data_IF_766546704083
#
_entry.id   IF_766546704083
#
_cell.length_a   1.000
_cell.length_b   1.000
_cell.length_c   1.000
_cell.angle_alpha   90.00
_cell.angle_beta   90.00
_cell.angle_gamma   90.00
#
_symmetry.space_group_name_H-M   'P 1'
#
loop_
_entity.id
_entity.type
_entity.pdbx_description
1 polymer ?
#
# COMPACT_ATOMS: atom_id res chain seq x y z
N UNK A 1 39.21 4.58 -2.68
CA UNK A 1 38.83 3.52 -1.52
C UNK A 1 38.30 4.86 -0.01
N UNK A 2 37.01 4.91 -0.11
CA UNK A 2 36.45 5.65 1.01
C UNK A 2 35.25 4.91 1.22
N UNK A 3 35.13 4.15 2.31
CA UNK A 3 34.04 3.36 2.56
C UNK A 3 33.01 4.01 3.24
N UNK A 4 31.47 4.18 3.20
CA UNK A 4 30.52 4.94 4.39
C UNK A 4 30.78 4.60 5.25
N UNK A 5 31.17 5.47 6.27
CA UNK A 5 31.21 4.87 7.98
C UNK A 5 30.03 4.89 8.11
N UNK A 6 30.10 3.12 8.71
CA UNK A 6 28.88 2.30 9.59
C UNK A 6 28.80 3.04 11.09
N UNK A 7 27.79 3.76 11.14
CA UNK A 7 27.61 4.13 12.64
C UNK A 7 27.07 2.81 13.75
N UNK A 8 27.83 2.50 14.58
CA UNK A 8 28.19 1.52 15.52
C UNK A 8 27.69 1.95 16.65
N UNK A 9 26.43 2.32 16.34
CA UNK A 9 25.18 1.18 17.69
C UNK A 9 24.13 0.66 16.58
N UNK A 10 24.58 -0.89 17.31
CA UNK A 10 23.43 -1.63 17.80
C UNK A 10 22.32 -1.74 18.00
N UNK A 11 21.51 -0.63 17.49
CA UNK A 11 20.10 -0.24 17.91
C UNK A 11 19.39 -0.67 16.73
N UNK A 12 18.71 -2.00 16.78
CA UNK A 12 17.85 -2.38 15.58
C UNK A 12 16.67 -1.30 15.85
N UNK A 13 16.92 -0.36 13.51
CA UNK A 13 16.07 0.53 13.55
C UNK A 13 14.69 0.28 14.26
N UNK A 14 13.90 0.75 15.28
CA UNK A 14 12.33 -0.11 15.55
C UNK A 14 11.93 0.02 14.06
N UNK A 15 11.20 -1.68 14.25
CA UNK A 15 10.19 -2.07 13.65
C UNK A 15 8.88 -1.14 12.73
N UNK A 16 8.92 -0.37 13.81
CA UNK A 16 7.70 0.67 13.55
C UNK A 16 8.07 2.30 14.58
N UNK A 17 8.41 3.17 13.51
CA UNK A 17 8.37 4.61 14.14
C UNK A 17 7.65 5.54 13.74
N UNK A 18 6.05 5.74 14.38
CA UNK A 18 5.35 6.58 14.71
C UNK A 18 5.78 8.25 15.42
N UNK A 19 5.75 9.10 14.35
CA UNK A 19 6.02 10.39 15.10
C UNK A 19 4.71 11.03 15.77
N UNK A 20 4.89 12.62 16.22
CA UNK A 20 4.29 12.63 17.05
C UNK A 20 3.14 13.32 16.14
N UNK A 21 1.84 13.60 17.14
CA UNK A 21 1.24 14.52 16.36
C UNK A 21 1.58 15.61 15.87
N UNK A 22 0.67 16.34 14.79
CA UNK A 22 1.24 17.41 14.39
C UNK A 22 -0.08 18.08 13.92
N UNK A 23 -0.24 19.26 13.95
CA UNK A 23 -1.48 20.26 13.38
C UNK A 23 -1.43 20.98 11.93
N UNK A 24 -2.61 20.64 11.33
CA UNK A 24 -2.51 22.23 10.31
C UNK A 24 -4.27 21.95 10.54
N UNK A 25 -4.70 23.13 10.29
CA UNK A 25 -5.86 23.52 10.34
C UNK A 25 -6.85 22.65 9.77
N UNK A 26 -8.37 22.77 10.73
CA UNK A 26 -8.88 21.87 10.88
C UNK A 26 -8.59 20.22 10.53
N UNK A 27 -6.90 19.29 10.57
CA UNK A 27 -6.57 18.54 10.86
C UNK A 27 -5.35 18.05 11.45
N UNK A 28 -5.23 16.41 12.08
CA UNK A 28 -4.46 16.40 12.77
C UNK A 28 -3.58 15.21 11.98
N UNK A 29 -2.04 15.00 12.06
CA UNK A 29 -1.51 14.29 11.33
C UNK A 29 -0.45 13.26 12.21
N UNK A 30 -0.03 12.36 11.88
CA UNK A 30 0.94 11.33 12.19
C UNK A 30 1.63 10.82 11.43
N UNK A 31 2.74 10.69 11.17
CA UNK A 31 3.56 10.34 10.27
C UNK A 31 3.97 8.82 10.92
N UNK A 32 3.98 7.52 10.31
CA UNK A 32 4.37 5.98 10.27
C UNK A 32 5.76 5.47 9.28
N UNK A 33 6.61 5.43 9.49
CA UNK A 33 7.45 4.56 8.96
C UNK A 33 7.50 3.19 9.82
N UNK A 34 7.59 2.22 8.88
CA UNK A 34 8.04 1.13 8.69
C UNK A 34 9.68 0.32 7.89
N UNK A 35 10.08 -0.65 8.72
CA UNK A 35 11.35 -1.41 7.88
C UNK A 35 10.61 -2.50 7.31
N UNK A 36 10.53 -2.81 6.06
CA UNK A 36 10.10 -4.11 5.61
C UNK A 36 11.13 -4.66 4.80
N UNK A 37 10.79 -6.30 4.33
CA UNK A 37 11.24 -6.65 3.47
C UNK A 37 11.25 -5.95 2.16
N UNK A 38 12.09 -6.14 0.86
CA UNK A 38 12.03 -6.09 -0.59
C UNK A 38 11.51 -7.28 -1.03
N UNK A 39 11.32 -8.29 -0.61
CA UNK A 39 10.55 -9.98 -1.27
C UNK A 39 10.00 -9.78 0.23
N UNK A 40 8.88 -9.89 -0.36
CA UNK A 40 8.01 -10.88 1.05
C UNK A 40 8.07 -12.24 1.36
N UNK A 41 7.99 -12.74 0.32
CA UNK A 41 8.39 -14.03 0.12
C UNK A 41 9.63 -14.36 1.03
N UNK A 42 10.74 -14.05 1.04
CA UNK A 42 12.08 -14.73 1.70
C UNK A 42 12.45 -13.48 2.79
N UNK A 43 11.47 -12.64 3.92
CA UNK A 43 11.39 -12.18 4.41
C UNK A 43 13.11 -11.99 5.20
N UNK A 44 13.63 -13.18 5.55
CA UNK A 44 14.58 -13.53 6.08
C UNK A 44 16.05 -13.31 5.44
N UNK A 45 15.77 -12.98 4.55
CA UNK A 45 17.17 -12.88 3.26
C UNK A 45 16.78 -11.71 3.21
N UNK A 46 15.83 -11.17 2.53
CA UNK A 46 15.59 -9.81 1.78
C UNK A 46 16.11 -8.56 1.83
N UNK A 47 16.51 -7.73 1.13
CA UNK A 47 16.84 -6.42 1.35
C UNK A 47 15.72 -5.86 1.77
N UNK A 48 16.15 -4.72 3.22
CA UNK A 48 15.19 -4.44 3.59
C UNK A 48 14.68 -2.70 2.99
N UNK A 49 13.67 -2.09 2.69
CA UNK A 49 13.16 -0.53 2.45
C UNK A 49 11.95 -0.06 3.31
N UNK A 50 12.24 1.41 3.62
CA UNK A 50 11.56 1.75 4.41
C UNK A 50 10.21 2.21 3.76
N UNK A 51 9.02 1.42 4.14
CA UNK A 51 7.71 2.47 3.85
C UNK A 51 6.67 3.43 4.55
N UNK A 52 6.48 4.10 4.13
CA UNK A 52 5.86 5.09 5.03
C UNK A 52 3.80 5.24 4.68
N UNK A 53 3.79 5.95 5.55
CA UNK A 53 2.23 6.05 5.96
C UNK A 53 1.82 7.26 6.95
N UNK A 54 1.23 8.34 6.41
CA UNK A 54 0.94 9.36 7.00
C UNK A 54 -0.86 9.43 8.01
N UNK A 55 -0.92 9.23 8.73
CA UNK A 55 -2.28 9.02 9.34
C UNK A 55 -2.88 10.83 9.24
N UNK A 56 -4.29 11.00 8.96
CA UNK A 56 -4.96 12.07 8.97
C UNK A 56 -6.08 12.16 9.92
N UNK A 57 -6.51 12.62 10.70
CA UNK A 57 -8.03 12.94 11.12
C UNK A 57 -8.19 14.11 11.56
N UNK A 58 -9.57 14.47 11.55
CA UNK A 58 -9.89 15.43 12.14
C UNK A 58 -9.58 15.97 13.13
N UNK A 59 -9.27 17.36 13.94
CA UNK A 59 -8.83 17.70 14.99
C UNK A 59 -9.89 17.44 16.16
N UNK A 60 -9.27 17.02 17.70
CA UNK A 60 -10.66 16.18 18.62
C UNK A 60 -10.43 14.80 18.04
N UNK A 61 -10.03 14.06 16.93
CA UNK A 61 -10.61 12.40 16.90
C UNK A 61 -9.32 11.80 16.65
N UNK A 62 -7.91 12.10 17.29
CA UNK A 62 -6.83 11.60 17.07
C UNK A 62 -7.26 9.72 17.78
N UNK A 63 -8.24 9.64 19.19
CA UNK A 63 -8.24 8.90 20.39
C UNK A 63 -9.44 8.10 20.31
N UNK A 64 -9.86 8.90 18.67
CA UNK A 64 -11.56 8.11 18.53
C UNK A 64 -11.53 6.82 17.52
N UNK A 65 -12.07 6.02 17.78
CA UNK A 65 -12.28 4.54 16.75
C UNK A 65 -12.87 4.51 15.85
N UNK A 66 -12.10 5.52 14.63
CA UNK A 66 -12.70 5.61 13.42
C UNK A 66 -12.34 4.24 12.59
N UNK A 67 -13.36 4.05 11.54
CA UNK A 67 -13.07 3.11 10.31
C UNK A 67 -11.60 3.62 9.58
N UNK A 68 -10.93 2.90 8.94
CA UNK A 68 -9.58 3.10 8.27
C UNK A 68 -9.88 3.50 6.87
N UNK A 69 -9.74 4.18 6.03
CA UNK A 69 -9.50 4.65 4.64
C UNK A 69 -8.31 4.75 3.80
N UNK A 70 -7.86 3.58 3.72
CA UNK A 70 -6.55 3.75 2.58
C UNK A 70 -6.90 4.64 1.50
N UNK A 71 -5.60 5.59 0.89
CA UNK A 71 -5.61 6.10 0.16
C UNK A 71 -4.85 6.26 -0.96
N UNK A 72 -4.91 5.21 -2.00
CA UNK A 72 -3.57 5.35 -2.75
C UNK A 72 -4.21 6.01 -4.01
N UNK A 73 -2.73 7.08 -3.91
CA UNK A 73 -2.44 8.23 -5.06
C UNK A 73 -2.41 7.16 -6.30
N UNK A 74 -2.50 7.67 -7.40
CA UNK A 74 -2.16 7.25 -8.56
C UNK A 74 -1.23 7.90 -9.29
N UNK A 75 -0.55 7.64 -10.57
CA UNK A 75 0.68 7.81 -11.32
C UNK A 75 1.67 6.81 -10.94
N UNK A 76 2.67 5.99 -11.48
CA UNK A 76 3.41 5.01 -10.59
C UNK A 76 4.49 6.34 -10.31
N UNK A 77 5.08 6.09 -8.86
CA UNK A 77 6.13 7.23 -8.69
C UNK A 77 5.47 9.01 -8.15
N UNK A 78 4.29 8.96 -8.37
CA UNK A 78 3.85 10.14 -8.04
C UNK A 78 3.43 10.17 -5.99
N UNK A 79 4.15 11.18 -5.62
CA UNK A 79 3.73 11.12 -4.12
C UNK A 79 2.04 11.51 -3.73
N UNK A 80 1.71 11.18 -2.99
CA UNK A 80 0.31 11.29 -2.17
C UNK A 80 0.05 12.99 -1.95
N UNK A 81 -0.82 13.23 -2.18
CA UNK A 81 -1.09 14.66 -1.69
C UNK A 81 -0.92 14.89 0.15
N UNK A 82 -0.24 16.08 0.56
CA UNK A 82 0.21 16.04 1.69
C UNK A 82 -0.70 17.58 2.34
N UNK A 83 -1.52 17.03 2.84
CA UNK A 83 -2.62 18.11 3.11
C UNK A 83 -2.01 18.97 4.40
N UNK A 84 -2.31 20.51 3.88
CA UNK A 84 -1.87 21.67 4.45
C UNK A 84 -3.05 21.85 5.06
N UNK A 85 -4.07 21.97 4.85
CA UNK A 85 -5.14 22.04 5.93
C UNK A 85 -6.41 20.92 5.29
N UNK A 86 -7.56 21.10 6.07
CA UNK A 86 -8.90 20.40 5.83
C UNK A 86 -9.52 21.19 4.71
N UNK A 87 -9.29 20.75 3.55
CA UNK A 87 -10.01 20.81 2.07
C UNK A 87 -10.57 19.68 1.62
N UNK A 88 -11.47 20.33 0.28
CA UNK A 88 -11.88 19.03 -0.32
C UNK A 88 -12.50 17.92 0.18
N UNK A 89 -12.35 16.74 -0.84
CA UNK A 89 -12.78 15.58 -0.20
C UNK A 89 -11.88 14.93 0.79
N UNK A 90 -10.48 15.18 1.49
CA UNK A 90 -9.55 15.08 2.48
C UNK A 90 -10.83 15.17 4.10
N UNK A 91 -11.16 16.84 4.19
CA UNK A 91 -11.89 17.20 5.19
C UNK A 91 -13.19 16.28 5.42
N UNK A 92 -13.92 16.11 4.51
CA UNK A 92 -15.22 15.34 4.72
C UNK A 92 -14.92 13.75 4.78
N UNK A 93 -13.61 13.18 4.42
CA UNK A 93 -13.00 12.13 4.79
C UNK A 93 -13.29 11.82 6.01
N UNK A 94 -12.35 13.04 6.61
CA UNK A 94 -11.55 12.69 7.77
C UNK A 94 -12.68 12.58 9.07
N UNK A 95 -13.89 13.30 8.56
CA UNK A 95 -15.20 13.36 9.71
C UNK A 95 -15.44 11.93 9.58
N UNK A 96 -15.37 10.47 8.91
CA UNK A 96 -15.99 9.45 8.95
C UNK A 96 -14.80 8.57 8.96
N UNK A 97 -13.24 8.77 8.36
CA UNK A 97 -12.36 7.82 8.50
C UNK A 97 -10.91 8.60 8.55
N UNK A 98 -9.80 7.70 8.68
CA UNK A 98 -8.41 7.92 8.77
C UNK A 98 -8.01 7.43 8.05
N UNK A 99 -6.95 8.33 7.06
CA UNK A 99 -6.03 8.03 6.03
C UNK A 99 -4.70 7.79 6.32
N UNK A 100 -4.04 6.96 5.47
CA UNK A 100 -2.56 6.93 5.34
C UNK A 100 -1.79 7.71 3.75
N UNK A 101 -0.78 7.95 3.81
CA UNK A 101 -0.21 8.23 2.53
C UNK A 101 1.46 8.41 2.81
N UNK A 102 2.05 8.48 1.51
CA UNK A 102 3.77 8.07 1.51
C UNK A 102 5.02 9.40 1.57
N UNK A 103 5.92 8.27 1.63
CA UNK A 103 7.35 9.09 1.75
C UNK A 103 8.62 7.64 1.81
N UNK A 104 8.10 6.66 0.95
CA UNK A 104 8.45 5.32 1.26
C UNK A 104 9.83 5.36 0.12
N UNK A 105 10.74 4.63 0.50
CA UNK A 105 12.32 4.56 -0.01
C UNK A 105 11.80 4.79 -1.90
N UNK A 106 12.99 5.80 -2.32
CA UNK A 106 12.40 6.39 -3.44
C UNK A 106 13.48 5.39 -4.73
N UNK A 107 12.90 4.91 -5.75
CA UNK A 107 13.03 4.88 -7.34
C UNK A 107 14.03 6.05 -8.02
N UNK A 108 15.00 5.98 -7.72
CA UNK A 108 15.72 7.48 -7.99
C UNK A 108 16.63 6.63 -9.80
N UNK A 109 17.03 7.68 -10.82
CA UNK A 109 17.53 7.71 -11.73
C UNK A 109 19.05 7.13 -11.13
N UNK A 110 19.84 7.68 -10.09
CA UNK A 110 20.98 7.73 -9.93
C UNK A 110 21.00 6.30 -9.03
N UNK A 111 19.86 5.77 -8.47
CA UNK A 111 20.02 4.27 -7.54
C UNK A 111 19.58 3.30 -8.57
N UNK A 112 19.13 3.48 -10.06
CA UNK A 112 19.02 2.54 -10.88
C UNK A 112 20.08 2.22 -11.56
N UNK A 113 21.05 3.39 -12.07
CA UNK A 113 22.06 3.40 -12.22
C UNK A 113 23.29 2.56 -11.85
N UNK A 114 23.06 2.49 -10.34
CA UNK A 114 23.76 1.33 -9.23
C UNK A 114 23.78 -0.11 -10.16
N UNK A 115 22.81 -0.42 -11.00
CA UNK A 115 22.62 -1.84 -11.56
C UNK A 115 23.47 -2.36 -11.97
N UNK A 116 24.26 -3.16 -12.33
CA UNK A 116 25.59 -3.77 -13.39
C UNK A 116 24.78 -4.54 -14.68
N UNK A 117 23.24 -5.04 -14.44
CA UNK A 117 22.49 -5.53 -15.94
C UNK A 117 21.60 -5.25 -15.72
N UNK A 118 20.76 -4.86 -16.97
CA UNK A 118 19.17 -5.01 -17.57
C UNK A 118 18.46 -5.92 -16.85
N UNK A 119 19.37 -7.09 -16.19
CA UNK A 119 18.38 -8.04 -15.48
C UNK A 119 18.27 -8.02 -14.00
N UNK A 120 19.62 -7.51 -13.53
CA UNK A 120 19.64 -7.09 -11.92
C UNK A 120 18.16 -6.47 -12.08
N UNK A 121 18.83 -5.01 -13.27
CA UNK A 121 17.84 -3.92 -12.74
C UNK A 121 16.06 -4.56 -12.61
N UNK A 122 15.44 -5.37 -13.68
CA UNK A 122 14.42 -5.80 -13.61
C UNK A 122 14.19 -6.87 -12.62
N UNK A 123 14.78 -7.22 -12.10
CA UNK A 123 14.11 -8.63 -10.95
C UNK A 123 14.02 -7.76 -9.63
N UNK A 124 15.48 -6.26 -9.88
CA UNK A 124 14.94 -5.43 -8.40
C UNK A 124 13.35 -4.63 -8.60
N UNK A 125 12.84 -3.93 -10.25
CA UNK A 125 11.92 -3.35 -10.32
C UNK A 125 10.62 -4.37 -10.25
N UNK A 126 10.99 -5.32 -10.00
CA UNK A 126 9.20 -6.62 -9.84
C UNK A 126 8.83 -6.15 -8.67
N UNK A 127 9.97 -5.75 -8.12
CA UNK A 127 9.40 -5.60 -6.18
C UNK A 127 8.48 -4.15 -5.93
N UNK A 128 8.31 -3.35 -6.51
CA UNK A 128 7.62 -2.27 -6.82
C UNK A 128 6.23 -2.14 -7.29
N UNK A 129 6.10 -3.32 -7.58
CA UNK A 129 4.70 -3.65 -8.86
C UNK A 129 3.50 -3.55 -7.51
N UNK A 130 2.34 -3.46 -8.24
CA UNK A 130 0.75 -3.45 -7.67
C UNK A 130 0.55 -4.24 -6.65
N UNK A 131 1.23 -5.74 -6.90
CA UNK A 131 1.84 -6.87 -5.50
C UNK A 131 2.17 -6.59 -4.41
N UNK A 132 3.34 -5.74 -4.89
CA UNK A 132 4.41 -5.18 -3.38
C UNK A 132 3.27 -4.35 -2.75
N UNK A 133 3.05 -3.36 -3.61
CA UNK A 133 2.05 -1.96 -2.79
C UNK A 133 0.71 -2.59 -1.99
N UNK A 134 0.38 -3.87 -2.19
CA UNK A 134 -0.47 -4.49 -1.67
C UNK A 134 0.19 -5.06 -0.68
N UNK A 135 0.76 -5.99 -0.32
CA UNK A 135 1.57 -6.17 0.74
C UNK A 135 2.12 -5.37 1.52
N UNK A 136 2.47 -3.97 1.46
CA UNK A 136 3.05 -2.83 1.82
C UNK A 136 1.58 -2.60 2.89
N UNK A 137 0.33 -2.53 2.26
CA UNK A 137 -0.90 -1.67 2.56
C UNK A 137 -1.22 -2.87 3.29
N UNK A 138 -1.30 -4.10 3.17
CA UNK A 138 -1.77 -5.05 4.20
C UNK A 138 -0.33 -5.14 5.28
N UNK A 139 0.81 -4.76 5.47
CA UNK A 139 1.63 -4.98 6.51
C UNK A 139 0.83 -3.48 7.90
N UNK A 140 0.45 -2.48 6.83
CA UNK A 140 0.14 -1.25 7.61
C UNK A 140 -1.07 -1.09 8.28
N UNK A 141 -2.24 -2.19 7.75
CA UNK A 141 -3.60 -2.63 8.02
C UNK A 141 -3.26 -3.31 9.19
N UNK A 142 -2.54 -4.49 9.14
CA UNK A 142 -2.83 -5.34 10.59
C UNK A 142 -1.76 -4.74 11.45
N UNK A 143 -0.98 -3.72 11.38
CA UNK A 143 -0.33 -2.85 12.45
C UNK A 143 -1.01 -1.23 13.20
N UNK A 144 -1.86 -0.75 12.22
CA UNK A 144 -2.33 0.29 12.22
C UNK A 144 -4.16 0.27 12.63
N UNK A 145 -4.90 -0.89 11.88
CA UNK A 145 -6.73 -0.82 12.20
C UNK A 145 -6.33 -1.25 13.20
N UNK A 146 -6.95 -0.95 14.46
CA UNK A 146 -7.86 -1.38 15.24
C UNK A 146 -8.45 -3.29 15.34
N UNK A 147 -7.62 -4.31 15.84
CA UNK A 147 -8.27 -5.82 15.69
C UNK A 147 -7.99 -5.99 14.41
N UNK A 148 -6.95 -5.82 13.78
CA UNK A 148 -6.48 -5.99 12.68
C UNK A 148 -7.79 -6.26 11.82
N UNK A 149 -8.79 -5.09 11.62
CA UNK A 149 -9.95 -5.49 11.37
C UNK A 149 -9.87 -4.78 9.84
N UNK A 150 -11.04 -4.98 8.32
CA UNK A 150 -11.44 -4.20 7.52
C UNK A 150 -10.69 -2.69 7.18
N UNK A 151 -10.49 -2.49 6.21
CA UNK A 151 -10.57 -0.60 5.69
C UNK A 151 -11.24 -0.57 4.43
N UNK A 152 -11.54 0.63 4.31
CA UNK A 152 -12.04 0.91 2.54
C UNK A 152 -10.86 1.66 2.28
N UNK A 153 -10.74 1.31 0.86
CA UNK A 153 -9.83 1.77 -0.32
C UNK A 153 -10.17 2.44 -0.98
N UNK A 154 -9.70 4.04 -1.07
CA UNK A 154 -9.90 4.56 -1.98
C UNK A 154 -8.19 4.87 -3.15
N UNK A 155 -8.76 4.90 -4.50
CA UNK A 155 -7.77 4.61 -5.27
C UNK A 155 -8.27 5.67 -6.21
N UNK A 156 -7.19 6.27 -6.92
CA UNK A 156 -6.89 7.60 -7.88
C UNK A 156 -6.51 6.82 -8.93
N UNK A 157 -6.59 6.41 -10.35
CA UNK A 157 -6.04 6.44 -11.27
C UNK A 157 -5.09 5.02 -11.15
N UNK A 158 -3.69 4.87 -11.01
CA UNK A 158 -3.12 3.47 -10.61
C UNK A 158 -3.50 3.13 -9.38
N UNK A 159 -3.29 4.35 -8.38
CA UNK A 159 -4.30 3.28 -6.82
C UNK A 159 -5.67 2.63 -7.25
N UNK A 160 -6.08 2.58 -8.42
CA UNK A 160 -7.64 2.46 -8.58
C UNK A 160 -6.87 1.13 -9.24
N UNK A 161 -6.12 0.26 -10.30
CA UNK A 161 -6.01 -0.70 -10.73
C UNK A 161 -4.88 -1.88 -9.13
N UNK A 162 -4.44 -0.75 -7.49
CA UNK A 162 -3.74 -1.36 -6.88
C UNK A 162 -4.99 -2.05 -6.00
N UNK A 163 -6.18 -1.15 -5.98
CA UNK A 163 -7.10 -1.90 -5.42
C UNK A 163 -7.79 -2.79 -6.03
N UNK A 164 -7.86 -3.06 -7.05
CA UNK A 164 -8.20 -4.27 -8.33
C UNK A 164 -7.42 -5.50 -8.02
N UNK A 165 -5.55 -5.44 -7.90
CA UNK A 165 -5.11 -6.69 -7.80
C UNK A 165 -5.20 -6.92 -6.09
N UNK A 166 -5.38 -5.80 -4.84
CA UNK A 166 -5.83 -5.89 -3.83
C UNK A 166 -6.89 -6.89 -3.27
N UNK A 167 -8.22 -6.75 -4.42
CA UNK A 167 -9.03 -7.61 -4.36
C UNK A 167 -8.50 -9.09 -4.47
N UNK A 168 -8.10 -9.34 -5.74
CA UNK A 168 -7.40 -10.70 -5.73
C UNK A 168 -6.29 -11.16 -5.07
N UNK A 169 -5.53 -10.17 -4.14
CA UNK A 169 -4.36 -10.97 -3.19
C UNK A 169 -5.20 -10.90 -2.32
N UNK A 170 -5.53 -9.98 -0.97
CA UNK A 170 -5.99 -9.80 -0.06
C UNK A 170 -7.66 -8.99 0.18
N UNK A 171 -8.16 -10.13 0.00
CA UNK A 171 -9.47 -9.34 -0.31
C UNK A 171 -10.55 -9.07 1.11
N UNK A 172 -9.88 -10.29 2.26
CA UNK A 172 -10.46 -10.19 3.59
C UNK A 172 -9.91 -8.57 4.21
N UNK A 173 -8.95 -8.24 3.76
CA UNK A 173 -8.53 -6.93 4.12
C UNK A 173 -9.40 -5.83 3.65
N UNK A 174 -10.31 -5.90 3.14
CA UNK A 174 -11.16 -4.92 2.32
C UNK A 174 -12.88 -4.90 2.86
N UNK A 175 -13.29 -3.69 2.97
CA UNK A 175 -14.36 -3.68 3.12
C UNK A 175 -15.48 -3.47 1.65
N UNK A 176 -15.29 -2.06 1.90
CA UNK A 176 -16.14 -1.73 1.20
C UNK A 176 -16.13 -1.71 -0.60
N UNK A 177 -15.07 -2.33 -1.05
CA UNK A 177 -14.80 -2.24 -2.64
C UNK A 177 -15.50 -4.07 -2.71
N UNK A 178 -14.78 -4.70 -1.62
CA UNK A 178 -16.06 -6.35 -1.49
C UNK A 178 -17.72 -6.09 -1.57
N UNK A 179 -18.08 -5.06 -1.17
CA UNK A 179 -19.35 -4.39 -0.99
C UNK A 179 -20.16 -4.73 -1.87
N UNK A 180 -19.23 -4.14 -3.03
CA UNK A 180 -19.52 -3.51 -4.22
C UNK A 180 -19.40 -4.07 -5.42
N UNK A 181 -18.07 -5.35 -5.02
CA UNK A 181 -18.40 -6.70 -5.95
C UNK A 181 -20.08 -7.51 -5.70
N UNK A 182 -19.95 -7.50 -4.39
CA UNK A 182 -20.97 -8.40 -4.05
C UNK A 182 -22.34 -7.77 -4.57
N UNK A 183 -22.42 -6.05 -4.26
CA UNK A 183 -23.74 -5.85 -4.92
C UNK A 183 -23.79 -5.77 -6.51
N UNK A 184 -22.79 -6.13 -7.10
CA UNK A 184 -22.89 -6.05 -8.96
C UNK A 184 -23.21 -7.47 -9.04
N UNK A 185 -22.01 -8.75 -8.66
CA UNK A 185 -23.26 -9.54 -8.72
C UNK A 185 -24.58 -10.11 -8.53
N UNK A 186 -24.89 -9.64 -7.54
CA UNK A 186 -26.46 -10.15 -7.03
C UNK A 186 -27.36 -9.23 -8.43
N UNK A 187 -26.73 -8.24 -8.86
CA UNK A 187 -27.33 -7.55 -10.20
C UNK A 187 -27.47 -8.20 -11.44
N UNK A 188 -26.32 -8.95 -11.70
CA UNK A 188 -25.53 -9.44 -13.07
C UNK A 188 -24.78 -10.79 -12.40
N UNK A 189 -25.99 -12.16 -11.49
CA UNK A 189 -25.13 -13.16 -11.29
C UNK A 189 -24.73 -14.21 -12.50
N UNK A 190 -25.07 -14.07 -13.66
CA UNK A 190 -24.27 -14.63 -15.17
C UNK A 190 -22.99 -14.27 -15.25
N UNK A 191 -22.86 -13.12 -14.92
CA UNK A 191 -21.33 -12.75 -15.05
C UNK A 191 -20.40 -13.39 -14.33
N UNK A 192 -20.79 -13.81 -13.20
CA UNK A 192 -19.79 -15.04 -12.42
C UNK A 192 -19.07 -16.08 -13.58
N UNK A 193 -20.30 -16.79 -13.71
CA UNK A 193 -20.05 -17.89 -14.72
C UNK A 193 -19.09 -17.53 -16.01
N UNK A 194 -19.47 -16.49 -16.36
CA UNK A 194 -18.27 -15.87 -17.68
C UNK A 194 -17.22 -15.34 -17.30
N UNK A 195 -17.14 -15.10 -15.87
CA UNK A 195 -15.73 -14.48 -15.42
C UNK A 195 -14.71 -15.83 -14.88
N UNK A 196 -15.61 -16.70 -14.78
CA UNK A 196 -14.72 -18.01 -14.23
C UNK A 196 -14.30 -18.59 -15.60
N UNK A 197 -15.34 -18.58 -16.57
CA UNK A 197 -14.47 -19.32 -17.83
C UNK A 197 -13.53 -18.51 -18.53
N UNK A 198 -13.72 -17.45 -18.43
CA UNK A 198 -12.61 -16.75 -19.30
C UNK A 198 -11.10 -17.01 -18.04
N UNK A 199 -11.40 -16.83 -16.99
CA UNK A 199 -10.03 -16.87 -15.56
C UNK A 199 -9.75 -18.81 -16.10
N UNK A 200 -10.30 -19.33 -16.47
CA UNK A 200 -10.11 -20.83 -16.98
C UNK A 200 -9.30 -20.97 -17.65
N UNK A 201 -10.11 -20.03 -18.88
CA UNK A 201 -8.94 -19.98 -20.51
C UNK A 201 -8.19 -19.72 -20.57
N UNK A 202 -7.60 -18.50 -19.41
CA UNK A 202 -6.59 -18.04 -19.49
C UNK A 202 -5.43 -18.91 -18.49
N UNK A 203 -6.07 -20.03 -17.26
CA UNK A 203 -5.34 -20.35 -16.74
C UNK A 203 -4.26 -21.33 -17.63
N UNK A 204 -5.58 -22.10 -18.59
CA UNK A 204 -4.98 -23.67 -19.27
C UNK A 204 -4.18 -22.57 -20.53
N UNK A 205 -4.45 -21.87 -20.70
CA UNK A 205 -3.45 -21.07 -21.88
C UNK A 205 -2.13 -21.35 -22.11
N UNK A 206 -1.35 -21.40 -23.16
CA UNK A 206 0.28 -21.21 -22.53
C UNK A 206 1.08 -19.70 -22.63
N UNK A 207 1.38 -19.36 -21.09
CA UNK A 207 1.57 -17.90 -21.27
C UNK A 207 0.18 -17.44 -20.56
N UNK A 208 -1.02 -17.59 -20.38
CA UNK A 208 -1.85 -17.29 -19.78
C UNK A 208 -1.95 -16.84 -18.76
N UNK A 209 -1.70 -17.61 -17.68
CA UNK A 209 -1.08 -17.59 -16.36
C UNK A 209 0.26 -16.46 -15.95
N UNK A 210 -0.34 -15.18 -15.36
CA UNK A 210 1.22 -14.67 -14.53
C UNK A 210 1.59 -15.60 -13.36
N UNK A 211 2.51 -16.38 -13.50
CA UNK A 211 2.99 -17.21 -12.85
C UNK A 211 3.88 -15.83 -11.91
N UNK A 212 2.50 -15.73 -10.89
CA UNK A 212 2.76 -14.94 -9.45
C UNK A 212 4.06 -16.14 -8.65
N UNK A 213 5.12 -15.82 -8.79
CA UNK A 213 6.07 -17.24 -8.09
C UNK A 213 5.18 -17.17 -6.72
N UNK A 214 5.42 -18.52 -6.38
CA UNK A 214 4.18 -19.00 -5.35
C UNK A 214 4.07 -17.91 -3.67
N UNK A 215 3.01 -17.92 -3.30
CA UNK A 215 2.68 -17.15 -2.53
C UNK A 215 3.20 -18.41 -1.42
#
# INVERSE_FOLDING_TARGET
MAAPKVDSSGESLPEHAAGKWYSVPDLRLRDHCFTVPLDYRDPGTSLKISIFAREVVAVGKEDQSLPCLLFLQGGPGFESPRPTEGSGWILKACEEFRRGTGLSTPLTTSSMLQFKSARDLADYLKHFRADSIVNDAEFFRVRLVPGSGSWTVLGQSYGGFCAVTYLSFAPQGLKQVARQNEKYYKKYPQDIEVVREVTNYLAESEGGGVRLGCI
#
